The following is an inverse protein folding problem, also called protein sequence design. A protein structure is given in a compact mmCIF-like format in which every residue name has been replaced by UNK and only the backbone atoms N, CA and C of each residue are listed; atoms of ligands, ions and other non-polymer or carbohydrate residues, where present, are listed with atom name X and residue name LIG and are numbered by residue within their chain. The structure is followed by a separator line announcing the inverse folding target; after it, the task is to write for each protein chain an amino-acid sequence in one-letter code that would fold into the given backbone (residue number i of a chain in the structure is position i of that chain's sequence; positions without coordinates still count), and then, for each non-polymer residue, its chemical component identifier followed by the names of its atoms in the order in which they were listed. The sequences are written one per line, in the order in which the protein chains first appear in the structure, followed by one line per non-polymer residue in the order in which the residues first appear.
data_IF_147979782327
#
_entry.id   IF_147979782327
#
_cell.length_a   1.000
_cell.length_b   1.000
_cell.length_c   1.000
_cell.angle_alpha   90.00
_cell.angle_beta   90.00
_cell.angle_gamma   90.00
#
_symmetry.space_group_name_H-M   'P 1'
#
loop_
_entity.id
_entity.type
_entity.pdbx_description
1 polymer ?
#
# COMPACT_ATOMS: atom_id res chain seq x y z
N UNK A 1 -4.96 12.39 -22.94
CA UNK A 1 -5.29 11.83 -23.76
C UNK A 1 -4.74 10.57 -23.78
N UNK A 2 -5.32 9.26 -23.89
CA UNK A 2 -4.98 8.07 -23.88
C UNK A 2 -4.88 7.56 -25.31
N UNK A 3 -3.06 7.44 -25.32
CA UNK A 3 -3.14 6.48 -26.72
C UNK A 3 -3.66 5.00 -26.80
N UNK A 4 -4.79 4.66 -27.61
CA UNK A 4 -5.24 3.32 -27.74
C UNK A 4 -5.10 2.77 -29.02
N UNK A 5 -3.75 1.66 -29.29
CA UNK A 5 -3.63 1.15 -30.21
C UNK A 5 -4.37 0.57 -31.12
N UNK A 6 -4.55 0.52 -32.13
CA UNK A 6 -5.02 -0.70 -32.95
C UNK A 6 -4.14 -1.52 -33.92
N UNK A 7 -4.69 -2.46 -33.78
CA UNK A 7 -3.67 -3.96 -34.75
C UNK A 7 -4.41 -4.38 -35.30
N UNK A 8 -4.03 -4.64 -36.47
CA UNK A 8 -4.73 -5.76 -37.76
C UNK A 8 -4.25 -6.54 -37.37
N UNK A 9 -5.45 -7.68 -37.00
CA UNK A 9 -5.09 -9.04 -36.73
C UNK A 9 -5.58 -9.91 -38.28
N UNK A 10 -4.38 -10.64 -38.80
CA UNK A 10 -4.23 -11.41 -40.02
C UNK A 10 -4.16 -13.27 -39.26
N UNK A 11 -5.51 -13.99 -39.53
CA UNK A 11 -6.03 -15.33 -39.43
C UNK A 11 -5.08 -16.14 -40.24
N UNK A 12 -4.17 -17.45 -40.08
CA UNK A 12 -4.11 -18.37 -40.77
C UNK A 12 -5.03 -18.79 -41.23
N UNK A 13 -5.16 -19.76 -42.28
CA UNK A 13 -5.89 -20.81 -42.83
C UNK A 13 -5.91 -22.08 -41.56
N UNK A 14 -7.13 -22.54 -41.16
CA UNK A 14 -8.45 -21.98 -41.80
C UNK A 14 -9.24 -21.50 -41.00
N UNK A 15 -8.83 -20.49 -39.89
CA UNK A 15 -9.45 -19.65 -39.10
C UNK A 15 -9.93 -18.20 -39.38
N UNK A 16 -11.04 -18.27 -39.01
CA UNK A 16 -11.71 -16.80 -39.82
C UNK A 16 -12.25 -16.12 -38.45
N UNK A 17 -11.96 -14.36 -38.72
CA UNK A 17 -12.11 -13.56 -37.24
C UNK A 17 -13.37 -13.59 -36.95
N UNK A 18 -13.93 -13.80 -36.23
CA UNK A 18 -15.04 -14.01 -35.08
C UNK A 18 -16.64 -12.67 -35.55
N UNK A 19 -15.28 -11.08 -36.09
CA UNK A 19 -16.13 -10.00 -36.06
C UNK A 19 -15.69 -8.92 -37.01
N UNK A 20 -16.32 -8.85 -38.01
CA UNK A 20 -15.83 -7.43 -39.17
C UNK A 20 -15.98 -5.81 -38.71
N UNK A 21 -15.62 -5.63 -37.84
CA UNK A 21 -15.48 -4.47 -36.76
C UNK A 21 -14.90 -4.06 -35.84
N UNK A 22 -13.25 -3.40 -36.31
CA UNK A 22 -12.62 -3.17 -34.87
C UNK A 22 -12.64 -4.09 -33.34
N UNK A 23 -11.75 -5.20 -33.54
CA UNK A 23 -11.34 -5.63 -32.71
C UNK A 23 -10.82 -4.66 -31.55
N UNK A 24 -11.07 -4.47 -30.31
CA UNK A 24 -10.64 -3.94 -29.34
C UNK A 24 -9.44 -4.80 -29.02
N UNK A 25 -8.69 -4.98 -29.09
CA UNK A 25 -7.13 -5.51 -28.19
C UNK A 25 -7.46 -4.56 -27.28
N UNK A 26 -7.84 -5.61 -25.98
CA UNK A 26 -7.41 -4.56 -24.50
C UNK A 26 -5.86 -4.51 -24.67
N UNK A 27 -5.01 -3.75 -24.46
CA UNK A 27 -3.68 -3.31 -24.67
C UNK A 27 -3.87 -3.19 -23.32
N UNK A 28 -2.83 -3.72 -22.13
CA UNK A 28 -2.73 -3.69 -20.81
C UNK A 28 -1.42 -3.28 -21.37
N UNK A 29 -1.10 -1.88 -22.26
CA UNK A 29 0.53 -1.48 -22.23
C UNK A 29 1.38 -1.67 -21.09
N UNK A 30 1.90 -3.27 -20.72
CA UNK A 30 2.81 -3.24 -19.77
C UNK A 30 4.02 -2.29 -19.67
N UNK A 31 4.11 -1.41 -18.30
CA UNK A 31 5.49 -0.59 -18.14
C UNK A 31 6.31 -1.28 -18.08
N UNK A 32 7.53 -1.15 -18.58
CA UNK A 32 9.08 -1.03 -18.23
C UNK A 32 9.30 -0.57 -17.17
N UNK A 33 9.23 -0.90 -16.04
CA UNK A 33 10.11 -0.16 -14.61
C UNK A 33 11.60 -0.40 -14.42
N UNK A 34 12.49 0.17 -13.97
CA UNK A 34 13.40 -0.16 -12.88
C UNK A 34 13.82 0.32 -11.90
N UNK A 35 14.32 0.02 -10.75
CA UNK A 35 14.58 0.77 -9.72
C UNK A 35 15.63 -0.12 -8.94
N UNK A 36 15.98 0.64 -8.34
CA UNK A 36 17.01 -0.75 -7.39
C UNK A 36 16.74 -1.24 -6.04
N UNK A 37 15.59 -1.19 -5.56
CA UNK A 37 14.84 -1.69 -4.89
C UNK A 37 13.77 -2.96 -5.12
N UNK A 38 13.73 -2.78 -6.62
CA UNK A 38 12.61 -3.36 -7.10
C UNK A 38 13.19 -4.81 -6.81
N UNK A 39 12.20 -5.95 -6.50
CA UNK A 39 12.64 -7.50 -6.59
C UNK A 39 12.93 -7.81 -7.73
N UNK A 40 14.26 -8.70 -7.41
CA UNK A 40 14.14 -9.22 -9.21
C UNK A 40 15.11 -10.50 -9.12
N UNK A 41 14.20 -11.65 -9.21
CA UNK A 41 14.42 -13.09 -8.97
C UNK A 41 15.92 -13.26 -9.78
N UNK A 42 15.75 -12.71 -10.96
CA UNK A 42 16.75 -12.87 -11.83
C UNK A 42 18.09 -12.09 -11.81
N UNK A 43 18.67 -11.83 -10.65
CA UNK A 43 19.92 -11.24 -10.61
C UNK A 43 20.21 -9.46 -10.09
N UNK A 44 19.13 -8.64 -9.48
CA UNK A 44 19.08 -7.82 -9.49
C UNK A 44 20.33 -6.72 -9.35
N UNK A 45 21.53 -7.71 -8.81
CA UNK A 45 23.13 -7.17 -9.19
C UNK A 45 23.32 -6.64 -10.27
N UNK A 46 22.70 -7.34 -11.61
CA UNK A 46 23.43 -7.26 -12.60
C UNK A 46 22.34 -6.30 -13.14
N UNK A 47 23.30 -4.67 -13.70
CA UNK A 47 22.39 -3.21 -14.00
C UNK A 47 21.67 -4.01 -16.01
N UNK A 48 22.02 -4.89 -16.34
CA UNK A 48 21.41 -5.64 -17.65
C UNK A 48 19.76 -6.26 -17.44
N UNK A 49 19.45 -6.65 -16.02
CA UNK A 49 18.71 -6.98 -15.61
C UNK A 49 17.54 -6.36 -14.79
N UNK A 50 18.35 -5.34 -14.38
CA UNK A 50 16.96 -4.63 -13.10
C UNK A 50 16.08 -3.97 -13.84
N UNK A 51 15.18 -4.29 -15.01
CA UNK A 51 14.13 -4.06 -15.97
C UNK A 51 12.54 -4.74 -14.98
N UNK A 52 11.66 -4.63 -15.30
CA UNK A 52 10.70 -5.78 -15.61
C UNK A 52 9.22 -4.63 -15.87
N UNK A 53 8.56 -5.61 -16.48
CA UNK A 53 7.37 -5.17 -16.69
C UNK A 53 6.52 -5.49 -15.81
N UNK A 54 5.57 -4.33 -15.49
CA UNK A 54 4.14 -4.31 -14.58
C UNK A 54 3.19 -4.07 -15.41
N UNK A 55 2.01 -3.96 -14.73
CA UNK A 55 0.91 -3.50 -15.12
C UNK A 55 0.70 -2.00 -14.90
N UNK A 56 0.19 -1.32 -15.31
CA UNK A 56 -0.43 0.15 -15.32
C UNK A 56 -1.89 0.24 -14.62
N UNK A 57 -1.50 -0.26 -13.56
CA UNK A 57 -3.30 -0.43 -12.87
C UNK A 57 -2.81 -0.90 -11.02
N UNK A 58 -3.87 0.31 -10.65
CA UNK A 58 -3.98 0.86 -8.99
C UNK A 58 -4.31 -0.92 -8.87
N UNK A 59 -2.84 -1.77 -7.93
CA UNK A 59 -3.01 -3.03 -7.07
C UNK A 59 -3.49 -2.94 -6.07
N UNK A 60 -4.38 -3.80 -5.67
CA UNK A 60 -5.44 -3.88 -4.12
C UNK A 60 -4.36 -5.06 -3.28
N UNK A 61 -3.87 -4.46 -2.15
CA UNK A 61 -3.09 -5.55 -1.07
C UNK A 61 -4.13 -5.97 -0.36
N UNK A 62 -4.28 -7.24 0.01
CA UNK A 62 -5.27 -7.68 0.36
C UNK A 62 -5.03 -8.28 1.85
N UNK A 63 -5.95 -8.23 2.43
CA UNK A 63 -5.76 -8.18 4.21
C UNK A 63 -7.16 -9.48 4.55
N UNK A 64 -7.08 -9.99 5.54
CA UNK A 64 -7.99 -11.02 5.85
C UNK A 64 -8.57 -11.01 7.64
N UNK A 65 -9.57 -10.58 7.68
CA UNK A 65 -9.85 -10.74 9.05
C UNK A 65 -10.56 -11.71 9.54
N UNK A 66 -11.00 -12.63 8.86
CA UNK A 66 -11.32 -14.24 9.22
C UNK A 66 -10.67 -14.69 9.85
N UNK A 67 -11.51 -15.29 11.11
CA UNK A 67 -10.40 -16.24 12.14
C UNK A 67 -9.74 -17.52 11.38
N UNK A 68 -8.73 -17.46 11.71
CA UNK A 68 -7.43 -17.80 11.76
C UNK A 68 -6.70 -17.69 10.94
N UNK A 69 -7.23 -16.16 10.13
CA UNK A 69 -5.67 -15.74 9.62
C UNK A 69 -5.03 -15.10 10.26
N UNK A 70 -3.43 -15.47 10.19
CA UNK A 70 -2.33 -14.75 11.12
C UNK A 70 -2.64 -13.20 11.00
N UNK A 71 -2.74 -12.40 10.60
CA UNK A 71 -2.83 -10.73 10.24
C UNK A 71 -4.14 -10.53 10.60
N UNK A 72 -4.85 -11.09 11.11
CA UNK A 72 -6.36 -10.68 11.23
C UNK A 72 -6.22 -9.46 12.42
N UNK A 73 -5.79 -9.27 12.81
CA UNK A 73 -5.68 -8.55 14.12
C UNK A 73 -5.27 -6.68 13.48
N UNK A 74 -4.25 -7.15 12.20
CA UNK A 74 -4.05 -5.95 11.58
C UNK A 74 -5.25 -5.38 10.62
N UNK A 75 -6.03 -6.80 10.02
CA UNK A 75 -7.06 -6.39 8.84
C UNK A 75 -8.04 -5.53 9.99
N UNK A 76 -8.30 -6.14 10.70
CA UNK A 76 -9.48 -5.45 11.74
C UNK A 76 -9.57 -4.07 11.99
N UNK A 77 -7.73 -3.68 12.18
CA UNK A 77 -7.78 -2.22 12.56
C UNK A 77 -7.81 -1.61 11.52
N UNK A 78 -7.72 -1.75 10.34
CA UNK A 78 -7.51 -1.26 8.72
C UNK A 78 -9.00 -0.97 8.74
N UNK A 79 -9.84 -2.06 9.12
CA UNK A 79 -11.37 -2.03 8.69
C UNK A 79 -11.67 -1.06 9.89
N UNK A 80 -11.45 -0.70 10.92
CA UNK A 80 -11.77 0.10 11.88
C UNK A 80 -11.31 2.12 11.41
N UNK A 81 -10.43 1.91 10.46
CA UNK A 81 -9.57 3.06 10.13
C UNK A 81 -10.22 3.62 9.20
N UNK A 82 -10.87 2.41 8.28
CA UNK A 82 -11.63 2.71 7.32
C UNK A 82 -13.12 3.28 7.32
N UNK A 83 -13.95 2.14 8.18
CA UNK A 83 -15.14 2.59 8.47
C UNK A 83 -15.99 3.22 9.90
N UNK A 84 -15.10 3.10 10.74
CA UNK A 84 -14.55 4.16 11.84
C UNK A 84 -13.87 4.48 12.37
N UNK A 85 -13.41 5.86 11.41
CA UNK A 85 -12.17 6.47 11.98
C UNK A 85 -12.19 7.38 12.81
N UNK A 86 -13.83 7.68 13.18
CA UNK A 86 -13.69 8.96 14.28
C UNK A 86 -13.27 8.33 15.54
N UNK A 87 -13.07 7.05 15.77
CA UNK A 87 -13.06 6.14 17.41
C UNK A 87 -12.18 5.58 17.40
N UNK A 88 -11.07 5.77 16.17
CA UNK A 88 -9.53 5.22 15.77
C UNK A 88 -8.55 6.35 16.70
N UNK A 89 -7.56 6.35 17.32
CA UNK A 89 -6.76 6.93 18.08
C UNK A 89 -5.14 7.56 16.38
N UNK A 90 -5.08 8.57 17.05
CA UNK A 90 -5.30 10.23 17.64
C UNK A 90 -6.78 10.13 17.40
N UNK A 91 -7.86 10.93 17.86
CA UNK A 91 -9.06 11.57 17.77
C UNK A 91 -8.98 11.93 16.63
N UNK A 92 -9.57 12.13 15.44
CA UNK A 92 -9.69 13.72 14.88
C UNK A 92 -11.33 13.66 14.22
N UNK A 93 -12.38 14.50 14.57
CA UNK A 93 -13.50 14.53 13.99
C UNK A 93 -14.03 14.85 13.12
N UNK A 94 -12.99 14.72 12.17
CA UNK A 94 -13.04 14.87 10.61
C UNK A 94 -12.01 13.68 10.05
N UNK A 95 -11.48 13.19 10.84
CA UNK A 95 -10.58 11.99 10.35
C UNK A 95 -10.79 11.17 9.24
N UNK A 96 -10.16 11.58 7.89
CA UNK A 96 -10.68 10.62 6.92
C UNK A 96 -9.12 10.02 6.13
N UNK A 97 -9.30 8.63 6.52
CA UNK A 97 -8.15 7.90 6.32
C UNK A 97 -8.09 7.38 5.39
N UNK A 98 -7.10 7.68 3.92
CA UNK A 98 -7.00 6.96 2.76
C UNK A 98 -6.73 5.69 2.19
N UNK A 99 -6.60 5.05 1.42
CA UNK A 99 -6.12 3.75 0.65
C UNK A 99 -7.37 2.98 0.85
N UNK A 100 -8.69 2.91 0.58
CA UNK A 100 -9.39 2.08 0.44
C UNK A 100 -10.50 2.08 -0.51
N UNK A 101 -10.23 3.45 -1.55
CA UNK A 101 -11.14 3.54 -2.75
C UNK A 101 -9.76 4.53 -3.65
N UNK A 102 -10.39 4.77 -5.06
CA UNK A 102 -9.13 4.78 -6.10
C UNK A 102 -9.40 6.34 -6.21
N UNK A 103 -10.23 6.86 -5.39
CA UNK A 103 -10.05 8.52 -5.42
C UNK A 103 -8.80 8.70 -4.34
N UNK A 104 -8.67 8.28 -3.22
CA UNK A 104 -7.55 8.69 -2.23
C UNK A 104 -6.90 7.13 -1.94
N UNK A 105 -5.63 7.05 -3.08
CA UNK A 105 -5.19 6.24 -3.11
C UNK A 105 -3.92 6.30 -1.96
N UNK A 106 -3.11 4.97 -1.77
CA UNK A 106 -1.48 4.82 -1.33
C UNK A 106 -0.33 5.05 -1.61
N UNK A 107 0.62 5.66 -1.33
CA UNK A 107 1.55 5.70 -2.52
C UNK A 107 2.70 5.87 -1.53
N UNK A 108 3.70 4.81 -2.26
CA UNK A 108 4.48 3.72 -1.23
C UNK A 108 5.89 5.14 -1.02
N UNK A 109 5.92 5.04 0.20
CA UNK A 109 7.54 5.71 0.50
C UNK A 109 8.89 4.85 0.52
N UNK A 110 9.73 5.25 -0.44
CA UNK A 110 10.58 4.17 -0.41
C UNK A 110 12.16 5.19 -0.23
N UNK A 111 12.26 6.29 -0.75
CA UNK A 111 13.19 7.20 -1.15
C UNK A 111 13.60 7.93 0.06
N UNK A 112 12.65 8.53 1.06
CA UNK A 112 12.65 8.83 2.18
C UNK A 112 12.89 8.31 3.74
N UNK A 113 13.94 7.62 4.06
CA UNK A 113 13.96 7.12 5.12
C UNK A 113 13.18 8.09 6.60
N UNK A 114 14.16 8.97 6.68
CA UNK A 114 13.38 9.73 7.59
C UNK A 114 12.28 10.24 7.74
N UNK A 115 11.23 10.66 6.71
CA UNK A 115 9.84 10.46 6.70
C UNK A 115 9.38 9.30 7.31
N UNK A 116 9.65 7.67 6.57
CA UNK A 116 9.69 6.80 6.95
C UNK A 116 9.50 6.87 8.72
N UNK A 117 11.55 7.10 9.89
CA UNK A 117 10.57 7.14 10.69
C UNK A 117 9.56 8.24 11.49
N UNK A 118 10.06 8.82 10.76
CA UNK A 118 8.72 10.34 11.32
C UNK A 118 7.65 9.72 11.43
N UNK A 119 6.95 8.93 10.80
CA UNK A 119 5.86 8.24 10.58
C UNK A 119 5.22 7.20 12.20
N UNK A 120 7.02 6.38 11.95
CA UNK A 120 6.71 5.49 12.98
C UNK A 120 6.83 6.02 14.09
N UNK A 121 7.47 7.49 14.78
CA UNK A 121 7.34 8.30 16.00
C UNK A 121 6.13 8.44 16.17
N UNK A 122 5.63 9.05 15.07
CA UNK A 122 4.29 9.60 15.08
C UNK A 122 3.24 8.69 15.55
N UNK A 123 2.84 6.90 14.86
CA UNK A 123 2.53 5.76 15.52
C UNK A 123 2.77 6.02 17.07
N UNK A 124 3.55 5.24 17.10
CA UNK A 124 4.71 4.94 18.29
C UNK A 124 4.06 6.03 19.51
N UNK A 125 4.46 7.27 19.57
CA UNK A 125 3.73 8.40 20.45
C UNK A 125 2.16 8.56 20.55
N UNK A 126 1.31 7.96 19.60
CA UNK A 126 0.47 7.83 19.83
C UNK A 126 0.06 6.84 21.01
N UNK A 127 0.25 5.62 20.35
CA UNK A 127 0.09 4.19 21.05
C UNK A 127 0.71 4.18 22.46
N UNK A 128 1.74 5.32 23.10
CA UNK A 128 2.18 5.42 23.90
C UNK A 128 1.18 6.50 25.05
N UNK A 129 0.76 7.20 24.39
CA UNK A 129 -0.24 8.23 24.72
C UNK A 129 -1.55 7.91 25.34
N UNK A 130 -2.27 6.98 24.09
CA UNK A 130 -3.60 6.47 24.65
C UNK A 130 -3.41 4.96 25.45
N UNK A 131 -2.32 4.08 25.74
CA UNK A 131 -2.07 2.77 25.88
C UNK A 131 -1.22 2.70 27.23
N UNK A 132 -0.86 3.99 27.01
CA UNK A 132 1.02 4.10 27.79
C UNK A 132 2.19 3.57 27.62
N UNK A 133 3.26 3.86 27.63
CA UNK A 133 4.63 3.93 27.88
C UNK A 133 5.13 2.07 27.67
N UNK A 134 3.68 1.51 28.53
CA UNK A 134 4.08 -0.41 28.12
C UNK A 134 3.07 -0.97 27.84
N UNK A 135 2.93 -0.21 26.62
CA UNK A 135 1.47 -0.97 25.99
C UNK A 135 1.97 -2.25 24.88
N UNK A 136 3.44 -2.42 25.16
CA UNK A 136 3.78 -3.47 24.24
C UNK A 136 3.63 -4.92 25.06
N UNK A 137 3.66 -4.66 26.31
CA UNK A 137 3.70 -5.79 27.39
C UNK A 137 2.42 -5.45 28.60
N UNK A 138 1.53 -4.80 27.94
CA UNK A 138 0.27 -4.03 29.62
C UNK A 138 -0.40 -5.60 29.20
N UNK A 139 -0.63 -6.47 28.32
CA UNK A 139 -1.23 -7.72 28.25
C UNK A 139 -0.49 -9.01 29.03
N UNK A 140 -0.79 -9.57 29.88
CA UNK A 140 -0.11 -10.70 30.12
C UNK A 140 -0.04 -11.90 29.36
N UNK A 141 1.37 -12.24 29.02
CA UNK A 141 1.12 -13.39 27.80
C UNK A 141 1.04 -12.66 26.53
N UNK A 142 1.04 -11.95 26.57
CA UNK A 142 1.02 -10.97 25.45
C UNK A 142 1.79 -10.02 24.53
N UNK A 143 3.01 -10.46 23.84
CA UNK A 143 3.73 -9.57 22.98
C UNK A 143 2.91 -8.72 22.20
N UNK A 144 3.00 -7.29 22.15
CA UNK A 144 2.55 -6.57 21.66
C UNK A 144 3.14 -5.01 20.61
N UNK A 145 2.88 -4.86 19.40
CA UNK A 145 3.54 -3.83 18.66
C UNK A 145 2.49 -2.44 18.40
N UNK A 146 2.69 -1.54 18.35
CA UNK A 146 2.17 -0.57 17.39
C UNK A 146 2.00 -0.81 16.02
N UNK A 147 0.94 -1.05 15.99
CA UNK A 147 0.68 -0.65 14.35
C UNK A 147 0.12 0.61 14.26
N UNK A 148 0.01 0.51 12.61
CA UNK A 148 -0.07 2.56 11.97
C UNK A 148 -0.91 2.01 10.64
N UNK A 149 -2.19 2.65 10.48
CA UNK A 149 -2.89 3.16 9.35
C UNK A 149 -2.69 4.37 9.25
N UNK A 150 -2.46 5.20 8.03
CA UNK A 150 -1.45 4.33 6.70
C UNK A 150 -0.46 4.13 6.96
N UNK A 151 0.50 3.36 6.32
CA UNK A 151 1.61 2.10 6.58
C UNK A 151 2.79 3.44 6.92
N UNK A 152 3.89 3.17 7.84
CA UNK A 152 4.86 4.52 7.53
C UNK A 152 5.46 4.37 6.84
N UNK A 153 5.64 3.11 5.40
CA UNK A 153 6.53 2.86 4.68
C UNK A 153 5.28 3.83 2.98
N UNK A 154 4.66 4.72 3.96
CA UNK A 154 3.55 5.79 2.69
C UNK A 154 3.73 7.26 2.87
N UNK A 155 3.74 8.00 2.15
CA UNK A 155 3.37 9.10 1.74
C UNK A 155 2.09 9.70 2.77
N UNK A 156 1.14 8.84 2.73
CA UNK A 156 0.00 9.33 3.66
C UNK A 156 0.38 8.94 5.76
N UNK A 157 1.28 8.03 5.80
CA UNK A 157 1.92 8.15 6.76
C UNK A 157 1.52 9.21 8.17
N UNK A 158 1.68 8.19 9.27
CA UNK A 158 0.97 9.46 10.73
C UNK A 158 1.70 11.15 10.63
N UNK A 159 3.15 10.85 9.55
CA UNK A 159 3.48 12.26 9.89
C UNK A 159 3.22 13.51 8.95
N UNK A 160 2.30 12.78 8.32
CA UNK A 160 2.13 13.31 6.18
C UNK A 160 1.83 15.13 6.89
N UNK A 161 1.42 15.56 7.67
CA UNK A 161 1.05 16.92 8.08
C UNK A 161 2.11 17.85 7.93
N UNK A 162 3.53 17.14 8.80
CA UNK A 162 4.57 18.03 8.85
C UNK A 162 5.07 18.07 7.40
N UNK A 163 4.89 17.10 6.30
CA UNK A 163 5.64 17.17 5.48
C UNK A 163 4.86 17.79 4.77
N UNK A 164 3.53 17.92 4.25
CA UNK A 164 2.70 18.27 3.59
C UNK A 164 1.50 19.16 4.29
N UNK A 165 1.82 20.23 4.24
CA UNK A 165 1.07 21.35 5.33
C UNK A 165 -0.17 21.54 4.85
N UNK A 166 -0.51 21.16 3.80
CA UNK A 166 -1.97 21.25 3.77
C UNK A 166 -2.98 20.12 4.13
N UNK A 167 -2.34 18.94 4.44
CA UNK A 167 -2.93 18.05 5.32
C UNK A 167 -3.51 18.02 6.01
N UNK A 168 -4.41 17.32 6.64
CA UNK A 168 -5.14 16.98 8.09
C UNK A 168 -3.92 16.94 9.13
N UNK A 169 -3.98 17.37 10.25
CA UNK A 169 -2.76 16.25 11.20
C UNK A 169 -3.88 15.48 11.99
N UNK A 170 -3.23 14.17 12.43
CA UNK A 170 -4.26 13.59 13.13
C UNK A 170 -5.05 12.54 12.32
N UNK A 171 -4.50 12.45 10.45
CA UNK A 171 -5.40 11.87 9.79
C UNK A 171 -5.12 10.47 9.80
N UNK A 172 -4.67 9.71 10.51
CA UNK A 172 -4.23 8.76 10.63
C UNK A 172 -4.57 7.19 11.80
N UNK A 173 -4.48 6.50 11.83
CA UNK A 173 -4.86 5.39 12.81
C UNK A 173 -3.49 4.47 13.59
N UNK A 174 -3.42 4.65 14.49
CA UNK A 174 -2.87 3.72 15.73
C UNK A 174 -2.92 2.62 16.44
N UNK A 175 -2.82 1.76 16.60
CA UNK A 175 -3.16 0.63 18.11
C UNK A 175 -2.40 -0.43 18.00
N UNK A 176 -2.22 -0.54 19.48
CA UNK A 176 -1.37 -1.85 19.94
C UNK A 176 -2.01 -3.06 19.75
N UNK A 177 -1.27 -3.98 18.72
CA UNK A 177 -2.01 -5.31 18.58
C UNK A 177 -0.64 -6.12 18.86
N UNK A 178 -1.13 -7.67 18.52
CA UNK A 178 -0.14 -8.74 19.30
C UNK A 178 0.90 -8.62 17.48
N UNK A 179 2.03 -9.05 18.42
CA UNK A 179 3.58 -8.93 17.75
C UNK A 179 2.95 -9.85 16.54
N UNK A 180 2.73 -10.73 16.67
CA UNK A 180 2.45 -12.37 15.99
C UNK A 180 1.50 -11.50 14.41
N UNK A 181 0.52 -10.88 15.04
CA UNK A 181 -0.64 -10.68 13.63
C UNK A 181 0.14 -9.41 13.06
N UNK A 182 1.03 -8.52 14.07
CA UNK A 182 1.64 -6.98 13.07
C UNK A 182 2.68 -7.72 12.00
N UNK A 183 3.68 -8.44 12.55
CA UNK A 183 5.03 -9.18 11.94
C UNK A 183 3.85 -10.01 10.58
N UNK A 184 2.89 -10.39 10.54
CA UNK A 184 2.50 -11.23 9.69
C UNK A 184 2.02 -10.19 8.65
N UNK A 185 1.09 -9.21 8.55
CA UNK A 185 0.58 -7.89 8.04
C UNK A 185 1.78 -7.44 8.03
N UNK A 186 2.61 -6.89 8.30
CA UNK A 186 3.98 -6.60 7.47
C UNK A 186 5.13 -7.27 6.67
N UNK A 187 4.95 -8.34 6.64
CA UNK A 187 5.63 -9.66 5.70
C UNK A 187 4.47 -9.74 4.12
N UNK A 188 3.37 -9.62 4.65
CA UNK A 188 2.04 -9.18 3.25
C UNK A 188 2.35 -8.15 2.26
N UNK A 189 2.48 -6.92 3.44
CA UNK A 189 2.81 -5.57 2.69
C UNK A 189 4.28 -6.19 1.94
N UNK A 190 5.55 -6.23 2.72
CA UNK A 190 6.04 -6.23 1.61
C UNK A 190 6.30 -7.08 0.61
N UNK A 191 5.84 -8.50 0.60
CA UNK A 191 5.65 -9.78 -0.37
C UNK A 191 4.67 -8.69 -1.46
N UNK A 192 3.70 -8.10 -0.89
CA UNK A 192 2.73 -7.40 -1.91
C UNK A 192 3.75 -6.21 -2.54
N UNK A 193 4.61 -5.29 -1.76
CA UNK A 193 5.20 -4.52 -2.91
C UNK A 193 6.31 -4.74 -3.59
N UNK A 194 7.46 -6.36 -3.58
CA UNK A 194 7.91 -6.62 -4.16
C UNK A 194 7.34 -7.26 -5.72
N UNK A 195 5.57 -8.26 -5.31
CA UNK A 195 5.68 -9.07 -6.28
C UNK A 195 4.54 -8.19 -7.21
N UNK A 196 4.22 -6.77 -6.64
CA UNK A 196 3.47 -5.84 -8.12
C UNK A 196 4.49 -4.49 -8.40
N UNK A 197 5.49 -4.97 -7.98
CA UNK A 197 6.46 -3.82 -8.27
C UNK A 197 6.57 -2.60 -7.95
N UNK A 198 5.43 -2.47 -6.90
CA UNK A 198 5.04 -0.50 -6.74
C UNK A 198 6.44 0.13 -6.76
N UNK A 199 6.72 1.06 -7.81
CA UNK A 199 7.89 2.34 -7.44
C UNK A 199 7.51 3.22 -6.21
N UNK A 200 8.43 3.91 -5.99
CA UNK A 200 8.42 5.03 -4.96
C UNK A 200 7.14 5.64 -5.84
N UNK A 201 6.06 6.11 -4.86
CA UNK A 201 4.72 6.51 -5.41
C UNK A 201 4.53 8.11 -6.35
N UNK A 202 5.87 8.61 -5.98
CA UNK A 202 6.19 10.46 -6.63
C UNK A 202 7.49 10.06 -6.60
N UNK A 203 8.03 10.82 -8.19
CA UNK A 203 8.92 11.08 -9.28
C UNK A 203 9.00 12.50 -9.95
N UNK A 204 10.00 13.21 -9.34
CA UNK A 204 10.10 14.90 -9.67
C UNK A 204 8.90 15.74 -9.31
N UNK A 205 8.25 15.33 -8.45
CA UNK A 205 6.61 15.45 -7.68
C UNK A 205 5.52 14.85 -8.86
N UNK A 206 5.72 14.52 -9.50
CA UNK A 206 4.84 13.78 -9.96
C UNK A 206 4.30 12.53 -9.99
N UNK A 207 2.80 12.13 -9.64
CA UNK A 207 2.27 10.71 -9.19
C UNK A 207 2.91 9.80 -10.16
N UNK A 208 3.35 8.82 -9.84
CA UNK A 208 3.91 7.77 -10.45
C UNK A 208 3.62 5.91 -10.11
N UNK A 209 2.86 5.64 -8.91
CA UNK A 209 2.14 4.57 -8.56
C UNK A 209 1.62 4.98 -7.49
N UNK A 210 0.64 3.75 -7.50
CA UNK A 210 -0.55 3.84 -6.25
C UNK A 210 -0.63 2.46 -5.97
N UNK A 211 -1.29 2.37 -4.63
CA UNK A 211 -2.30 1.30 -4.60
C UNK A 211 -3.32 1.25 -3.49
N UNK A 212 -4.42 0.66 -3.10
CA UNK A 212 -5.52 0.23 -2.66
C UNK A 212 -5.59 -0.82 -1.57
N UNK A 213 -5.54 -0.81 -0.44
CA UNK A 213 -6.08 -1.94 0.33
C UNK A 213 -8.00 -2.75 0.45
N UNK A 214 -7.55 -3.69 0.74
CA UNK A 214 -8.66 -4.69 0.51
C UNK A 214 -8.85 -5.47 1.94
N UNK A 215 -9.81 -6.09 2.32
CA UNK A 215 -10.19 -6.54 3.57
C UNK A 215 -11.40 -7.25 3.33
N UNK A 216 -11.41 -8.48 3.42
CA UNK A 216 -11.73 -10.02 3.28
C UNK A 216 -12.44 -10.41 4.93
#
# INVERSE_FOLDING_TARGET
MAYEPFVKLTFPSPYTSPNTGRVSVGFLAGRWDTASYLFNKTGGGNPKKKGGAALPVVPTLPYSSKTGAPERAVAQHLRDAHTKPGVTKPVNTRKAVPGFDLKHTLHRLQNDGDRVKANRRAAIATCVKYWGANYATSVPGVSRECDEYPFASTYEGAAQSKYDKAKPKDNFSARPLPKADNGAGGSILKIFMDRNRILDGFSSGADVDAYVVSIS
#
